data_IF_982777102297
#
_entry.id   IF_982777102297
#
_cell.length_a   1.000
_cell.length_b   1.000
_cell.length_c   1.000
_cell.angle_alpha   90.00
_cell.angle_beta   90.00
_cell.angle_gamma   90.00
#
_symmetry.space_group_name_H-M   'P 1'
#
loop_
_entity.id
_entity.type
_entity.pdbx_description
1 polymer ?
#
# COMPACT_ATOMS: atom_id res chain seq x y z
N UNK A 1 -23.21 16.24 -34.23
CA UNK A 1 -22.42 14.69 -34.29
C UNK A 1 -22.74 14.04 -33.20
N UNK A 2 -22.63 12.65 -32.98
CA UNK A 2 -22.37 12.05 -30.85
C UNK A 2 -21.50 11.61 -31.73
N UNK A 3 -20.22 12.33 -30.90
CA UNK A 3 -18.73 11.59 -30.92
C UNK A 3 -18.69 10.85 -29.82
N UNK A 4 -19.43 10.04 -28.97
CA UNK A 4 -19.87 9.69 -27.69
C UNK A 4 -18.96 8.02 -28.00
N UNK A 5 -18.44 7.58 -27.32
CA UNK A 5 -17.88 6.71 -27.34
C UNK A 5 -16.56 6.16 -28.91
N UNK A 6 -16.39 7.03 -29.45
CA UNK A 6 -15.05 7.13 -29.98
C UNK A 6 -13.70 7.61 -29.38
N UNK A 7 -13.05 6.88 -29.76
CA UNK A 7 -11.63 6.96 -29.33
C UNK A 7 -11.31 8.35 -29.75
N UNK A 8 -10.01 9.39 -28.76
CA UNK A 8 -9.48 10.77 -29.17
C UNK A 8 -8.53 10.02 -30.13
N UNK A 9 -8.25 10.45 -31.33
CA UNK A 9 -6.64 9.75 -31.94
C UNK A 9 -5.40 10.50 -31.25
N UNK A 10 -5.41 11.45 -30.61
CA UNK A 10 -4.10 11.77 -30.03
C UNK A 10 -4.10 10.54 -28.42
N UNK A 11 -4.54 11.07 -27.78
CA UNK A 11 -5.13 9.90 -26.65
C UNK A 11 -5.23 8.68 -26.17
N UNK A 12 -5.99 7.81 -27.42
CA UNK A 12 -6.72 6.80 -27.36
C UNK A 12 -8.11 6.70 -25.92
N UNK A 13 -8.27 7.54 -25.23
CA UNK A 13 -9.38 7.63 -24.50
C UNK A 13 -10.80 7.75 -25.33
N UNK A 14 -11.57 7.31 -24.87
CA UNK A 14 -13.36 7.38 -25.72
C UNK A 14 -13.40 8.63 -24.53
N UNK A 15 -14.04 9.56 -25.67
CA UNK A 15 -14.82 10.52 -25.44
C UNK A 15 -16.52 10.24 -25.19
N UNK A 16 -16.59 10.83 -24.07
CA UNK A 16 -17.72 10.56 -23.26
C UNK A 16 -18.86 11.89 -23.24
N UNK A 17 -19.99 12.32 -23.21
CA UNK A 17 -20.91 13.29 -22.96
C UNK A 17 -20.62 14.27 -22.21
N UNK A 18 -19.72 14.38 -21.29
CA UNK A 18 -18.73 15.26 -20.80
C UNK A 18 -17.76 16.19 -21.06
N UNK A 19 -16.91 15.43 -21.84
CA UNK A 19 -15.39 15.59 -22.56
C UNK A 19 -15.65 16.88 -23.35
N UNK A 20 -14.64 18.03 -23.00
CA UNK A 20 -14.53 19.20 -23.94
C UNK A 20 -13.81 18.73 -25.28
N UNK A 21 -14.35 18.31 -26.44
CA UNK A 21 -14.05 18.23 -27.48
C UNK A 21 -13.98 19.60 -28.73
N UNK A 22 -12.82 19.11 -29.06
CA UNK A 22 -12.97 20.14 -30.37
C UNK A 22 -12.73 19.37 -31.79
N UNK A 23 -13.08 19.78 -32.73
CA UNK A 23 -13.42 19.68 -33.84
C UNK A 23 -12.63 20.32 -35.21
N UNK A 24 -11.48 19.52 -35.61
CA UNK A 24 -10.87 20.11 -36.81
C UNK A 24 -12.09 21.04 -38.04
N UNK A 25 -11.52 21.95 -38.24
CA UNK A 25 -12.89 22.49 -38.94
C UNK A 25 -12.16 22.27 -40.28
N UNK A 26 -10.83 21.49 -40.44
CA UNK A 26 -10.81 21.65 -41.99
C UNK A 26 -10.82 19.92 -42.49
N UNK A 27 -10.76 18.68 -41.42
CA UNK A 27 -10.90 17.56 -41.59
C UNK A 27 -11.95 17.11 -41.14
N UNK A 28 -12.39 18.06 -40.06
CA UNK A 28 -13.89 17.14 -39.22
C UNK A 28 -12.68 16.08 -37.75
N UNK A 29 -11.79 15.79 -37.50
CA UNK A 29 -11.34 14.91 -36.56
C UNK A 29 -11.70 15.46 -35.26
N UNK A 30 -12.30 14.87 -34.27
CA UNK A 30 -12.34 14.82 -32.88
C UNK A 30 -11.56 14.63 -31.94
N UNK A 31 -10.97 15.51 -31.76
CA UNK A 31 -9.87 15.10 -30.25
C UNK A 31 -10.10 16.16 -28.70
N UNK A 32 -10.10 15.70 -27.90
CA UNK A 32 -10.40 16.18 -26.40
C UNK A 32 -9.78 17.47 -26.50
N UNK A 33 -10.20 18.83 -26.20
CA UNK A 33 -9.47 20.40 -26.41
C UNK A 33 -8.24 20.49 -25.34
N UNK A 34 -7.89 19.34 -24.46
CA UNK A 34 -6.54 19.05 -23.49
C UNK A 34 -5.58 18.92 -25.27
N UNK A 35 -5.82 17.88 -25.75
CA UNK A 35 -5.34 17.01 -26.70
C UNK A 35 -4.77 18.57 -27.73
N UNK A 36 -5.85 18.53 -28.24
CA UNK A 36 -5.48 19.93 -28.95
C UNK A 36 -4.49 20.88 -28.70
N UNK A 37 -4.74 21.50 -27.22
CA UNK A 37 -4.05 22.42 -26.72
C UNK A 37 -2.50 21.84 -26.45
N UNK A 38 -2.01 20.61 -26.55
CA UNK A 38 -1.45 19.79 -25.99
C UNK A 38 -0.43 20.02 -27.93
N UNK A 39 -0.94 19.42 -28.77
CA UNK A 39 -0.87 19.70 -29.69
C UNK A 39 -0.41 20.46 -30.41
N UNK A 40 -1.40 21.53 -30.44
CA UNK A 40 -1.35 23.13 -30.85
C UNK A 40 -1.78 22.81 -32.14
N UNK A 41 -2.36 21.82 -32.81
CA UNK A 41 -2.57 21.68 -34.29
C UNK A 41 -3.65 20.19 -34.02
N UNK A 42 -4.13 20.45 -35.44
CA UNK A 42 -4.68 18.64 -35.62
C UNK A 42 -4.19 17.83 -35.66
N UNK A 43 -4.11 16.49 -35.20
CA UNK A 43 -3.46 15.46 -35.25
C UNK A 43 -3.39 14.91 -36.58
N UNK A 44 -3.84 15.26 -37.76
CA UNK A 44 -4.13 14.82 -39.02
C UNK A 44 -3.65 16.25 -39.87
N UNK A 45 -2.89 17.32 -39.35
CA UNK A 45 -2.54 18.04 -39.40
C UNK A 45 -1.93 18.41 -41.50
N UNK A 46 -0.89 17.10 -41.34
CA UNK A 46 -0.40 16.87 -42.53
C UNK A 46 -0.97 16.56 -43.77
N UNK A 47 -2.59 15.99 -43.24
CA UNK A 47 -3.30 15.06 -44.41
C UNK A 47 -3.96 16.23 -45.42
N UNK A 48 -4.02 17.11 -44.29
CA UNK A 48 -4.95 18.27 -45.00
C UNK A 48 -4.84 18.71 -46.06
N UNK A 49 -3.33 18.69 -46.45
CA UNK A 49 -3.49 19.20 -47.73
C UNK A 49 -3.71 18.66 -48.91
N UNK A 50 -3.98 16.78 -48.57
CA UNK A 50 -4.60 15.82 -49.61
C UNK A 50 -5.67 15.77 -49.58
N UNK A 51 -6.68 16.94 -48.77
CA UNK A 51 -8.37 16.52 -48.79
C UNK A 51 -8.63 15.91 -47.90
N UNK A 52 -8.03 15.22 -47.04
CA UNK A 52 -8.72 14.31 -45.49
C UNK A 52 -9.83 14.23 -44.81
N UNK A 53 -10.69 13.93 -45.34
CA UNK A 53 -12.11 13.84 -44.19
C UNK A 53 -12.16 13.01 -43.41
N UNK A 54 -12.23 13.23 -41.80
CA UNK A 54 -12.51 12.00 -41.16
C UNK A 54 -13.89 11.48 -41.04
N UNK A 55 -14.13 10.61 -40.97
CA UNK A 55 -14.88 9.68 -40.58
C UNK A 55 -14.98 8.87 -39.66
N UNK A 56 -16.30 8.57 -39.12
CA UNK A 56 -16.38 7.41 -37.79
C UNK A 56 -16.34 6.29 -38.66
N UNK A 57 -16.30 5.90 -39.50
CA UNK A 57 -16.14 4.28 -39.95
C UNK A 57 -15.04 4.07 -40.64
N UNK A 58 -14.01 4.74 -40.74
CA UNK A 58 -12.49 4.00 -40.82
C UNK A 58 -12.06 3.23 -39.29
N UNK A 59 -12.10 2.59 -39.16
CA UNK A 59 -11.10 1.79 -38.16
C UNK A 59 -9.74 2.59 -38.65
N UNK A 60 -8.84 3.18 -37.67
CA UNK A 60 -7.72 3.48 -38.01
C UNK A 60 -7.03 2.03 -38.57
N UNK A 61 -6.85 2.37 -39.78
CA UNK A 61 -5.90 1.00 -40.12
C UNK A 61 -3.91 1.28 -39.45
N UNK A 62 -3.93 0.66 -38.25
CA UNK A 62 -2.87 1.38 -37.69
C UNK A 62 -2.58 0.37 -38.48
N UNK A 63 -1.33 0.59 -39.79
CA UNK A 63 -0.29 0.03 -40.56
C UNK A 63 0.78 -0.38 -38.94
N UNK A 64 0.56 -1.62 -39.18
CA UNK A 64 1.80 -2.16 -38.10
C UNK A 64 2.88 -1.66 -39.10
N UNK A 65 3.97 -0.45 -39.12
CA UNK A 65 4.59 -0.45 -39.50
C UNK A 65 5.59 -1.23 -37.96
N UNK A 66 5.55 -2.89 -38.04
CA UNK A 66 6.71 -3.05 -37.98
C UNK A 66 8.15 -2.32 -38.24
N UNK A 67 8.86 -1.58 -37.33
CA UNK A 67 10.47 -1.31 -37.95
C UNK A 67 11.34 -2.57 -38.00
N UNK A 68 11.44 -2.43 -39.22
CA UNK A 68 12.27 -3.22 -39.63
C UNK A 68 13.54 -3.52 -38.36
N UNK A 69 13.16 -4.12 -37.15
CA UNK A 69 14.63 -4.50 -36.52
C UNK A 69 15.22 -5.24 -36.96
N UNK A 70 16.47 -5.18 -37.37
CA UNK A 70 17.22 -6.45 -37.47
C UNK A 70 17.39 -7.02 -35.96
N UNK A 71 17.61 -8.67 -36.81
CA UNK A 71 16.94 -9.87 -35.59
C UNK A 71 18.38 -9.80 -34.38
N UNK A 72 19.55 -9.06 -34.92
CA UNK A 72 20.91 -8.90 -34.16
C UNK A 72 20.72 -7.56 -33.25
N UNK A 73 19.65 -6.65 -33.67
CA UNK A 73 19.69 -5.13 -33.14
C UNK A 73 19.26 -5.29 -31.40
N UNK A 74 20.01 -4.72 -30.68
CA UNK A 74 19.35 -4.39 -29.07
C UNK A 74 18.61 -3.72 -29.30
N UNK A 75 17.62 -3.79 -28.06
CA UNK A 75 16.80 -2.92 -27.30
C UNK A 75 17.48 -2.32 -26.53
N UNK A 76 17.40 -0.72 -25.92
CA UNK A 76 18.17 0.01 -24.95
C UNK A 76 16.37 0.18 -24.11
N UNK A 77 16.62 -0.56 -23.10
CA UNK A 77 15.52 -0.40 -22.16
C UNK A 77 15.15 1.41 -21.16
N UNK A 78 14.55 2.09 -22.01
CA UNK A 78 13.89 3.37 -21.75
C UNK A 78 14.00 3.68 -20.23
N UNK A 79 13.58 2.54 -19.01
CA UNK A 79 13.41 2.58 -18.14
C UNK A 79 14.90 2.65 -16.84
N UNK A 80 15.89 1.71 -17.47
CA UNK A 80 17.30 1.16 -16.61
C UNK A 80 18.38 1.29 -17.71
N UNK A 81 18.14 1.68 -18.46
CA UNK A 81 19.71 1.89 -19.97
C UNK A 81 20.37 0.76 -20.41
N UNK A 82 19.53 -0.55 -19.75
CA UNK A 82 20.33 -1.89 -19.78
C UNK A 82 20.01 -2.39 -21.22
N UNK A 83 20.22 -2.58 -22.42
CA UNK A 83 20.29 -3.68 -23.51
C UNK A 83 20.19 -5.09 -23.31
N UNK A 84 18.91 -5.25 -24.28
CA UNK A 84 18.19 -6.51 -24.72
C UNK A 84 18.04 -6.96 -25.61
N UNK A 85 18.23 -8.64 -25.80
CA UNK A 85 17.52 -8.64 -27.30
C UNK A 85 16.71 -7.99 -28.05
N UNK A 86 16.39 -8.16 -29.10
CA UNK A 86 15.55 -7.73 -29.88
C UNK A 86 14.17 -8.30 -29.54
N UNK A 87 14.25 -9.92 -29.48
CA UNK A 87 13.20 -10.77 -28.96
C UNK A 87 12.32 -10.28 -27.85
N UNK A 88 12.87 -10.14 -27.25
CA UNK A 88 11.78 -9.89 -25.86
C UNK A 88 11.36 -8.76 -25.48
N UNK A 89 9.72 -8.63 -24.97
CA UNK A 89 9.31 -7.72 -25.00
C UNK A 89 9.32 -6.80 -23.38
N UNK A 90 10.28 -7.60 -22.39
CA UNK A 90 10.37 -7.32 -21.06
C UNK A 90 11.80 -7.08 -21.17
N UNK A 91 12.14 -5.85 -20.65
CA UNK A 91 13.56 -5.99 -19.80
C UNK A 91 13.98 -6.76 -18.80
N UNK A 92 14.94 -7.69 -19.35
CA UNK A 92 15.68 -8.19 -18.02
C UNK A 92 16.02 -8.06 -16.99
N UNK A 93 16.44 -6.78 -16.89
CA UNK A 93 17.04 -6.29 -15.75
C UNK A 93 16.29 -5.39 -14.77
N UNK A 94 15.15 -4.98 -15.29
CA UNK A 94 14.21 -4.00 -14.13
C UNK A 94 12.56 -4.35 -14.43
N UNK A 95 12.35 -5.33 -15.73
CA UNK A 95 10.77 -5.71 -16.08
C UNK A 95 10.47 -5.18 -16.41
N UNK A 96 10.60 -3.98 -17.05
CA UNK A 96 10.04 -2.13 -17.71
C UNK A 96 9.61 -3.34 -19.49
N UNK A 97 8.40 -2.76 -19.13
CA UNK A 97 7.96 -3.33 -21.18
C UNK A 97 9.06 -2.66 -21.84
N UNK A 98 9.80 -3.37 -23.16
CA UNK A 98 10.59 -2.74 -24.48
C UNK A 98 9.57 -1.89 -25.56
N UNK A 99 9.93 -0.90 -25.63
CA UNK A 99 8.74 0.06 -26.36
C UNK A 99 8.98 -1.02 -27.72
N UNK A 100 7.58 -0.88 -27.94
CA UNK A 100 6.75 -1.59 -29.29
C UNK A 100 6.39 -3.30 -28.60
N UNK A 101 6.42 -3.51 -27.54
CA UNK A 101 5.64 -4.59 -26.42
C UNK A 101 4.48 -4.19 -26.10
N UNK A 102 3.20 -5.13 -26.20
CA UNK A 102 1.84 -5.06 -25.56
C UNK A 102 2.07 -6.27 -24.33
N UNK A 103 1.32 -6.37 -23.65
CA UNK A 103 1.38 -7.33 -22.87
C UNK A 103 -0.12 -7.85 -23.35
N UNK A 104 -0.03 -8.67 -24.20
CA UNK A 104 -1.14 -9.64 -24.97
C UNK A 104 -1.75 -10.52 -23.75
N UNK A 105 -2.82 -10.56 -23.14
CA UNK A 105 -3.88 -11.10 -22.28
C UNK A 105 -4.58 -12.64 -23.09
N UNK A 106 -4.25 -13.79 -22.75
CA UNK A 106 -4.22 -14.88 -23.39
C UNK A 106 -5.92 -15.05 -23.34
N UNK A 107 -6.74 -14.93 -24.15
CA UNK A 107 -7.74 -14.83 -24.79
C UNK A 107 -8.05 -16.78 -24.86
N UNK A 108 -8.98 -16.88 -24.04
CA UNK A 108 -9.86 -18.46 -24.34
C UNK A 108 -10.75 -18.52 -25.53
N UNK A 109 -11.03 -19.65 -25.83
CA UNK A 109 -11.81 -19.65 -27.08
C UNK A 109 -13.20 -19.68 -26.67
N UNK A 110 -13.84 -18.79 -25.58
CA UNK A 110 -14.98 -18.66 -25.25
C UNK A 110 -14.76 -16.90 -25.37
N UNK A 111 -13.42 -16.31 -25.64
CA UNK A 111 -13.09 -15.23 -25.42
C UNK A 111 -13.28 -14.45 -24.39
N UNK A 112 -13.32 -14.94 -23.31
CA UNK A 112 -12.36 -14.31 -22.08
C UNK A 112 -10.53 -14.39 -21.54
N UNK A 113 -10.42 -13.17 -21.37
CA UNK A 113 -9.20 -12.66 -21.20
C UNK A 113 -8.63 -13.35 -19.83
N UNK A 114 -7.51 -14.10 -19.89
CA UNK A 114 -6.77 -14.47 -18.50
C UNK A 114 -5.12 -14.05 -18.80
N UNK A 115 -5.61 -14.31 -16.95
CA UNK A 115 -3.71 -13.48 -16.54
C UNK A 115 -2.29 -14.28 -17.14
N UNK A 116 -1.32 -13.46 -18.33
CA UNK A 116 -0.93 -14.55 -18.63
C UNK A 116 0.32 -15.07 -17.36
N UNK A 117 0.17 -14.79 -16.04
CA UNK A 117 1.65 -14.97 -15.10
C UNK A 117 0.78 -16.27 -14.44
N UNK A 118 -0.56 -16.23 -13.91
CA UNK A 118 -1.13 -17.42 -13.52
C UNK A 118 -2.50 -18.15 -13.87
N UNK A 119 -2.85 -17.69 -15.37
CA UNK A 119 -4.12 -18.16 -15.96
C UNK A 119 -5.40 -18.21 -15.35
N UNK A 120 -5.69 -17.14 -14.42
CA UNK A 120 -6.94 -16.63 -13.52
C UNK A 120 -7.39 -15.88 -14.68
N UNK A 121 -8.93 -16.11 -14.66
CA UNK A 121 -9.93 -15.24 -15.41
C UNK A 121 -9.52 -13.59 -14.98
N UNK A 122 -9.65 -12.48 -16.33
CA UNK A 122 -9.60 -11.11 -15.02
C UNK A 122 -10.44 -10.35 -16.33
N UNK A 123 -10.96 -9.46 -15.45
CA UNK A 123 -12.08 -8.62 -16.01
C UNK A 123 -11.60 -7.95 -17.27
N UNK A 124 -11.99 -7.07 -17.77
CA UNK A 124 -11.95 -5.91 -18.94
C UNK A 124 -11.67 -4.50 -17.62
N UNK A 125 -10.58 -3.94 -18.09
CA UNK A 125 -10.17 -2.72 -17.21
C UNK A 125 -9.53 -3.29 -16.08
N UNK A 126 -9.18 -4.63 -15.63
CA UNK A 126 -8.20 -4.83 -14.87
C UNK A 126 -7.15 -4.20 -14.73
N UNK A 127 -6.24 -3.21 -14.25
CA UNK A 127 -5.11 -3.26 -14.39
C UNK A 127 -3.64 -4.44 -13.52
N UNK A 128 -4.41 -5.02 -12.63
CA UNK A 128 -3.50 -5.90 -11.96
C UNK A 128 -4.72 -7.22 -11.69
N UNK A 129 -3.87 -8.43 -11.72
CA UNK A 129 -4.53 -9.90 -11.54
C UNK A 129 -4.71 -9.50 -10.30
N UNK A 130 -6.29 -10.11 -9.88
CA UNK A 130 -7.18 -9.90 -8.41
C UNK A 130 -6.11 -11.27 -7.54
N UNK A 131 -6.20 -12.06 -8.12
CA UNK A 131 -5.44 -13.55 -7.94
C UNK A 131 -4.05 -13.08 -7.60
N UNK A 132 -2.88 -13.14 -8.26
CA UNK A 132 -1.73 -13.29 -8.67
C UNK A 132 -0.90 -11.93 -8.17
N UNK A 133 -1.92 -10.66 -8.40
CA UNK A 133 -1.37 -9.30 -7.96
C UNK A 133 -0.16 -8.53 -9.41
N UNK A 134 -0.08 -9.61 -10.62
CA UNK A 134 0.52 -9.54 -11.97
C UNK A 134 0.03 -8.13 -12.23
N UNK A 135 0.83 -7.29 -13.44
CA UNK A 135 0.43 -6.19 -13.97
C UNK A 135 -0.49 -6.60 -15.35
N UNK A 136 -1.34 -6.26 -15.57
CA UNK A 136 -1.84 -6.81 -16.55
C UNK A 136 -2.22 -5.79 -18.05
N UNK A 137 -1.14 -4.07 -17.42
CA UNK A 137 -1.64 -3.06 -18.21
C UNK A 137 0.03 -3.15 -17.85
N UNK A 138 -0.06 -1.69 -19.54
CA UNK A 138 1.73 -1.85 -19.25
C UNK A 138 1.51 -0.57 -18.35
N UNK A 139 2.61 0.00 -17.07
CA UNK A 139 2.43 0.34 -15.97
C UNK A 139 3.18 1.53 -16.78
N UNK A 140 2.65 3.14 -16.93
CA UNK A 140 3.46 4.10 -17.15
C UNK A 140 4.74 3.78 -16.45
N UNK A 141 6.02 4.72 -16.83
CA UNK A 141 7.64 4.87 -16.55
C UNK A 141 6.86 5.72 -14.98
N UNK A 142 6.42 6.56 -15.07
CA UNK A 142 6.09 8.30 -13.91
C UNK A 142 5.37 7.61 -12.66
N UNK A 143 5.21 6.02 -12.51
CA UNK A 143 4.72 5.38 -11.01
C UNK A 143 5.43 5.39 -10.59
N UNK A 144 6.52 4.77 -10.47
CA UNK A 144 8.04 4.77 -9.62
C UNK A 144 8.75 5.65 -9.21
N UNK A 145 9.02 6.47 -10.71
CA UNK A 145 9.72 7.59 -10.66
C UNK A 145 8.98 8.83 -9.61
N UNK A 146 7.93 8.56 -9.72
CA UNK A 146 7.15 9.84 -8.70
C UNK A 146 6.96 9.96 -7.43
N UNK A 147 7.19 8.62 -7.28
CA UNK A 147 7.50 7.83 -5.35
C UNK A 147 9.04 8.42 -5.17
N UNK A 148 9.72 8.16 -5.92
CA UNK A 148 11.21 8.52 -5.54
C UNK A 148 11.63 9.58 -5.70
N UNK A 149 10.55 10.64 -6.72
CA UNK A 149 10.93 12.41 -6.39
C UNK A 149 10.36 12.73 -5.63
N UNK A 150 9.51 12.24 -4.77
CA UNK A 150 9.06 13.01 -3.45
C UNK A 150 10.07 12.23 -2.37
N UNK A 151 11.27 11.57 -2.70
CA UNK A 151 11.90 10.95 -1.67
C UNK A 151 13.12 11.68 -1.41
N UNK A 152 13.61 12.60 -2.53
CA UNK A 152 14.83 13.17 -2.44
C UNK A 152 15.80 12.58 -3.40
N UNK A 153 15.50 11.30 -3.39
CA UNK A 153 16.89 10.27 -3.96
C UNK A 153 16.23 9.81 -5.40
N UNK A 154 16.94 9.78 -6.17
CA UNK A 154 17.23 9.47 -7.62
C UNK A 154 16.82 7.47 -7.72
N UNK A 155 15.88 7.58 -8.81
CA UNK A 155 15.08 6.53 -9.27
C UNK A 155 16.15 4.87 -8.79
N UNK A 156 16.85 5.12 -9.51
CA UNK A 156 18.14 4.15 -9.69
C UNK A 156 19.07 4.31 -8.45
N UNK A 157 19.17 5.20 -7.39
CA UNK A 157 19.91 5.24 -6.69
C UNK A 157 19.62 3.52 -5.38
N UNK A 158 20.75 3.32 -5.15
CA UNK A 158 20.87 1.75 -4.26
C UNK A 158 20.79 2.16 -3.16
N UNK A 159 19.85 1.25 -2.11
CA UNK A 159 19.47 0.92 -0.82
C UNK A 159 19.58 0.00 -0.23
N UNK A 160 20.91 -0.48 0.29
CA UNK A 160 20.43 -1.90 1.01
C UNK A 160 20.25 -3.10 -0.16
N UNK A 161 20.99 -2.60 -1.42
CA UNK A 161 20.62 -3.40 -2.34
C UNK A 161 19.12 -3.79 -3.90
N UNK A 162 18.48 -2.72 -2.92
CA UNK A 162 17.48 -2.55 -4.08
C UNK A 162 17.61 -1.37 -4.17
N UNK A 163 16.71 -0.88 -5.65
CA UNK A 163 16.25 0.43 -5.95
C UNK A 163 15.76 1.45 -4.95
N UNK A 164 15.78 3.12 -4.48
CA UNK A 164 15.13 4.14 -4.12
C UNK A 164 13.63 3.79 -4.68
N UNK A 165 13.26 3.28 -6.17
CA UNK A 165 12.21 3.27 -7.07
C UNK A 165 11.40 2.04 -6.43
N UNK A 166 12.15 0.93 -6.39
CA UNK A 166 11.59 -0.24 -5.61
C UNK A 166 11.28 -0.07 -4.08
N UNK A 167 11.67 0.50 -3.77
CA UNK A 167 11.72 0.95 -1.95
C UNK A 167 10.33 1.75 -1.94
N UNK A 168 10.00 2.96 -2.66
CA UNK A 168 9.25 3.94 -2.73
C UNK A 168 8.12 3.41 -3.23
N UNK A 169 7.92 2.28 -4.22
CA UNK A 169 6.98 1.68 -4.44
C UNK A 169 6.28 0.70 -3.42
N UNK A 170 7.56 -0.29 -2.64
CA UNK A 170 6.92 -0.70 -1.42
C UNK A 170 6.56 0.11 0.25
N UNK A 171 6.98 1.45 0.25
CA UNK A 171 6.46 1.98 1.55
C UNK A 171 5.38 2.80 1.36
N UNK A 172 5.25 3.06 0.29
CA UNK A 172 3.83 3.97 -0.47
C UNK A 172 3.98 5.87 0.06
N UNK A 173 3.49 5.42 1.74
CA UNK A 173 2.96 6.33 2.33
C UNK A 173 4.44 6.60 3.29
N UNK A 174 4.88 8.40 3.43
CA UNK A 174 5.89 8.43 4.55
C UNK A 174 7.16 8.49 3.61
N UNK A 175 7.45 8.36 2.19
CA UNK A 175 8.80 7.91 1.41
C UNK A 175 9.61 8.74 1.96
N UNK A 176 9.66 9.73 2.23
CA UNK A 176 10.34 10.57 2.65
C UNK A 176 10.79 11.09 4.13
N UNK A 177 10.30 10.25 4.75
CA UNK A 177 10.97 9.97 6.02
C UNK A 177 12.00 8.69 6.07
N UNK A 178 11.30 7.59 5.21
CA UNK A 178 11.53 6.15 5.58
C UNK A 178 12.63 5.93 4.68
N UNK A 179 12.74 6.64 3.52
CA UNK A 179 14.02 6.20 2.42
C UNK A 179 15.33 6.46 3.25
N UNK A 180 15.62 8.05 3.60
CA UNK A 180 16.85 8.78 4.55
C UNK A 180 17.26 7.90 5.69
N UNK A 181 16.44 7.13 6.57
CA UNK A 181 16.04 6.25 7.54
C UNK A 181 16.76 5.12 7.22
N UNK A 182 16.58 4.30 6.04
CA UNK A 182 17.04 2.74 5.64
C UNK A 182 18.08 3.25 4.80
N UNK A 183 18.72 4.49 4.43
CA UNK A 183 20.27 4.59 4.19
C UNK A 183 21.35 5.04 5.62
N UNK A 184 20.29 5.65 6.40
CA UNK A 184 20.98 5.24 7.64
C UNK A 184 21.26 4.13 8.07
N UNK A 185 20.47 3.26 8.13
CA UNK A 185 20.46 2.11 8.83
C UNK A 185 21.80 1.38 8.11
N UNK A 186 21.78 1.29 6.70
CA UNK A 186 22.53 1.08 6.36
C UNK A 186 24.08 1.15 6.68
N UNK A 187 24.06 2.38 6.85
CA UNK A 187 25.19 2.97 7.75
C UNK A 187 25.97 3.29 8.95
N UNK A 188 25.32 2.39 9.27
CA UNK A 188 25.66 1.86 10.80
C UNK A 188 24.67 2.25 11.77
N UNK A 189 23.59 2.99 11.76
CA UNK A 189 22.47 3.29 12.51
C UNK A 189 21.58 2.60 13.22
N UNK A 190 21.81 2.52 14.27
CA UNK A 190 21.13 1.26 14.96
C UNK A 190 19.79 1.48 15.41
N UNK A 191 19.65 2.74 15.81
CA UNK A 191 17.86 2.97 16.51
C UNK A 191 16.93 3.99 16.19
N UNK A 192 15.91 3.80 16.03
CA UNK A 192 15.01 5.18 15.77
C UNK A 192 14.06 5.35 16.14
N UNK A 193 13.37 6.51 16.39
CA UNK A 193 12.21 6.18 17.34
C UNK A 193 10.24 6.87 16.18
N UNK A 194 9.77 5.83 16.18
CA UNK A 194 9.13 5.73 15.78
C UNK A 194 7.28 6.37 16.60
N UNK A 195 7.16 7.61 16.05
CA UNK A 195 6.37 8.13 17.18
C UNK A 195 4.68 7.23 16.71
N UNK A 196 4.60 7.36 15.57
CA UNK A 196 3.12 6.59 15.18
C UNK A 196 2.76 5.27 15.81
N UNK A 197 4.15 4.55 15.82
CA UNK A 197 4.33 2.91 16.63
C UNK A 197 4.30 3.41 17.93
N UNK A 198 4.69 4.09 18.56
CA UNK A 198 4.63 4.93 20.38
C UNK A 198 3.10 5.20 20.72
N UNK A 199 2.07 5.54 19.51
CA UNK A 199 0.49 6.12 20.00
C UNK A 199 0.00 5.24 19.58
N UNK A 200 0.31 4.90 18.40
CA UNK A 200 -0.82 3.47 18.10
C UNK A 200 -1.06 2.40 18.43
N UNK A 201 0.59 1.66 18.74
CA UNK A 201 1.19 0.63 19.55
C UNK A 201 1.11 -0.50 17.96
N UNK A 202 0.78 -1.27 18.82
CA UNK A 202 0.09 -3.16 17.98
C UNK A 202 -0.75 -2.53 16.40
N UNK A 203 -1.75 -1.75 16.34
CA UNK A 203 -2.16 -1.03 15.17
C UNK A 203 -1.20 -0.55 14.01
N UNK A 204 0.02 -0.10 14.52
CA UNK A 204 0.71 0.85 13.41
C UNK A 204 1.32 -0.28 12.73
N UNK A 205 1.68 -1.48 13.35
CA UNK A 205 2.36 -2.69 12.73
C UNK A 205 1.40 -3.51 11.96
N UNK A 206 0.59 -3.37 12.19
CA UNK A 206 -0.86 -4.02 11.22
C UNK A 206 -0.83 -3.23 10.29
N UNK A 207 -1.18 -1.94 10.95
CA UNK A 207 -1.36 -1.26 9.35
C UNK A 207 -0.26 -0.70 8.18
N UNK A 208 1.18 -1.43 8.52
CA UNK A 208 1.97 -1.43 7.75
C UNK A 208 2.56 -3.13 7.49
N UNK A 209 1.17 -4.02 7.56
CA UNK A 209 1.20 -5.30 7.36
C UNK A 209 2.25 -6.11 7.88
N UNK A 210 2.59 -5.92 9.30
CA UNK A 210 4.06 -6.11 10.11
C UNK A 210 3.25 -7.48 11.01
N UNK A 211 2.62 -8.59 10.25
CA UNK A 211 1.71 -9.46 11.44
C UNK A 211 1.88 -9.76 12.65
N UNK A 212 3.40 -10.85 12.15
CA UNK A 212 4.24 -11.25 13.66
C UNK A 212 4.56 -10.79 14.15
N UNK A 213 5.23 -9.20 14.25
CA UNK A 213 5.35 -8.42 14.94
C UNK A 213 4.41 -7.53 15.87
N UNK A 214 3.17 -7.58 15.02
CA UNK A 214 1.96 -6.97 15.63
C UNK A 214 1.19 -7.83 16.96
N UNK A 215 1.32 -9.00 16.47
CA UNK A 215 0.87 -10.36 17.39
C UNK A 215 1.53 -10.31 18.63
N UNK A 216 2.99 -10.67 18.42
CA UNK A 216 4.36 -10.58 19.76
C UNK A 216 3.68 -9.18 20.14
N UNK A 217 3.60 -7.87 20.01
CA UNK A 217 3.27 -6.78 20.75
C UNK A 217 2.16 -7.30 21.39
N UNK A 218 0.88 -7.75 20.66
CA UNK A 218 -0.28 -7.87 21.59
C UNK A 218 -0.07 -8.96 22.77
N UNK A 219 0.46 -9.89 22.23
CA UNK A 219 1.12 -10.93 23.34
C UNK A 219 1.68 -10.51 24.44
N UNK A 220 2.47 -9.50 24.39
CA UNK A 220 3.71 -8.66 25.16
C UNK A 220 2.50 -7.66 26.38
N UNK A 221 1.95 -6.98 25.44
CA UNK A 221 0.35 -5.72 26.10
C UNK A 221 -0.26 -7.06 27.04
N UNK A 222 -0.87 -8.22 26.77
CA UNK A 222 -1.41 -8.24 26.85
C UNK A 222 -1.10 -9.35 28.18
N UNK A 223 0.11 -9.91 28.02
CA UNK A 223 0.79 -10.43 29.59
C UNK A 223 0.80 -9.58 30.99
N UNK A 224 0.92 -8.55 30.46
CA UNK A 224 0.51 -6.99 31.19
C UNK A 224 -0.91 -6.49 31.93
N UNK A 225 -1.49 -7.10 31.33
CA UNK A 225 -3.23 -7.29 31.82
C UNK A 225 -3.32 -7.68 33.05
N UNK A 226 -2.51 -8.60 33.80
CA UNK A 226 -3.53 -9.33 35.06
C UNK A 226 -3.22 -7.87 36.06
N UNK A 227 -2.56 -6.95 36.09
CA UNK A 227 -2.72 -5.88 36.74
C UNK A 227 -3.17 -4.97 36.30
N UNK A 228 -4.17 -4.85 35.51
CA UNK A 228 -4.88 -3.86 35.60
C UNK A 228 -6.59 -5.32 36.37
N UNK A 229 -6.98 -6.05 36.06
CA UNK A 229 -7.43 -7.32 37.12
C UNK A 229 -7.61 -7.21 37.94
N UNK A 230 -6.16 -6.81 38.67
CA UNK A 230 -6.22 -6.79 40.48
C UNK A 230 -6.70 -5.76 40.64
N UNK A 231 -6.35 -4.07 39.93
CA UNK A 231 -7.31 -3.25 39.82
C UNK A 231 -8.83 -2.89 39.88
N UNK A 232 -9.28 -3.91 39.04
CA UNK A 232 -10.98 -3.82 38.87
C UNK A 232 -11.16 -4.94 39.98
N UNK A 233 -10.71 -5.58 40.37
CA UNK A 233 -11.06 -6.10 41.80
C UNK A 233 -10.94 -5.29 42.88
N UNK A 234 -10.22 -4.95 42.73
CA UNK A 234 -10.11 -3.66 44.44
C UNK A 234 -10.72 -2.20 43.93
N UNK A 235 -11.26 -2.01 43.39
CA UNK A 235 -12.36 -1.13 42.51
C UNK A 235 -13.96 -1.32 42.91
N UNK A 236 -13.68 -2.91 42.64
CA UNK A 236 -15.29 -3.39 42.82
C UNK A 236 -15.85 -3.79 44.53
N UNK A 237 -14.23 -4.27 45.37
CA UNK A 237 -14.25 -4.23 47.36
C UNK A 237 -14.59 -2.67 47.29
N UNK A 238 -14.51 -1.95 46.68
CA UNK A 238 -14.16 -0.33 47.26
C UNK A 238 -15.95 -0.03 47.19
N UNK A 239 -16.13 -0.44 45.90
CA UNK A 239 -17.68 0.03 45.78
C UNK A 239 -18.41 -0.58 46.06
N UNK A 240 -18.63 -1.82 46.56
CA UNK A 240 -19.54 -2.99 47.15
C UNK A 240 -20.55 -2.20 48.41
N UNK A 241 -19.87 -1.92 49.64
CA UNK A 241 -20.64 -1.00 50.26
C UNK A 241 -21.40 -0.29 50.65
N UNK A 242 -20.91 0.76 48.92
CA UNK A 242 -21.69 1.83 48.79
C UNK A 242 -22.87 1.57 47.56
N UNK A 243 -22.74 0.65 47.04
CA UNK A 243 -23.84 -0.41 46.34
C UNK A 243 -25.39 0.06 46.09
N UNK A 244 -25.63 -0.12 47.37
CA UNK A 244 -27.05 -0.29 47.77
C UNK A 244 -27.68 1.21 47.83
N UNK A 245 -26.44 2.30 48.50
CA UNK A 245 -27.08 3.08 48.62
C UNK A 245 -27.16 4.33 47.26
N UNK A 246 -25.78 3.51 46.04
CA UNK A 246 -26.01 4.01 44.92
C UNK A 246 -27.96 3.68 43.75
N UNK A 247 -27.90 2.64 44.33
CA UNK A 247 -29.04 1.74 43.36
C UNK A 247 -30.68 2.57 43.80
N UNK A 248 -30.18 3.16 45.27
CA UNK A 248 -31.69 3.46 45.85
C UNK A 248 -31.26 5.11 46.24
N UNK A 249 -30.42 5.78 45.04
CA UNK A 249 -29.58 7.18 45.06
C UNK A 249 -30.32 7.79 46.47
N UNK A 250 -29.59 7.28 47.28
CA UNK A 250 -29.93 7.64 48.73
C UNK A 250 -28.38 8.07 49.20
N UNK A 251 -27.15 7.91 47.98
CA UNK A 251 -26.11 8.41 48.49
C UNK A 251 -25.13 9.82 49.11
N UNK A 252 -24.84 10.28 50.24
CA UNK A 252 -25.12 11.40 50.62
C UNK A 252 -23.65 11.95 49.84
N UNK A 253 -23.14 13.37 49.70
CA UNK A 253 -22.20 13.83 49.19
C UNK A 253 -20.59 13.35 49.86
N UNK A 254 -20.93 13.52 51.32
CA UNK A 254 -20.12 13.28 52.25
C UNK A 254 -19.40 11.45 51.88
N UNK A 255 -20.32 10.22 51.44
CA UNK A 255 -20.24 9.01 51.39
C UNK A 255 -19.68 9.28 50.06
N UNK A 256 -20.13 9.74 49.10
CA UNK A 256 -19.22 9.86 47.44
C UNK A 256 -18.19 10.74 47.62
N UNK A 257 -17.72 11.28 48.31
CA UNK A 257 -16.08 12.09 48.75
C UNK A 257 -15.32 10.67 48.98
N UNK A 258 -15.73 10.37 50.23
CA UNK A 258 -15.26 9.33 50.96
C UNK A 258 -14.98 7.68 50.37
N UNK A 259 -15.71 7.08 49.33
CA UNK A 259 -15.70 6.07 48.36
C UNK A 259 -14.32 6.46 47.27
N UNK A 260 -14.61 7.76 46.35
CA UNK A 260 -13.71 8.35 45.37
C UNK A 260 -12.32 8.62 46.35
N UNK A 261 -11.95 8.64 47.54
CA UNK A 261 -10.72 8.65 48.37
C UNK A 261 -10.08 7.01 48.55
N UNK A 262 -10.67 6.80 49.02
CA UNK A 262 -10.96 5.20 48.93
C UNK A 262 -10.33 4.21 47.70
N UNK A 263 -11.17 4.74 46.66
CA UNK A 263 -10.95 4.53 45.24
C UNK A 263 -9.50 4.33 44.83
N UNK A 264 -9.16 5.83 44.93
CA UNK A 264 -7.87 6.42 44.47
C UNK A 264 -6.82 5.52 45.13
N UNK A 265 -6.54 5.86 46.64
CA UNK A 265 -6.12 4.68 47.41
C UNK A 265 -6.22 3.55 47.64
N UNK A 266 -6.63 2.60 47.09
CA UNK A 266 -6.69 1.77 46.57
C UNK A 266 -6.31 1.14 45.48
N UNK A 267 -6.27 2.02 44.40
CA UNK A 267 -5.90 1.78 43.22
C UNK A 267 -5.15 2.60 42.66
N UNK A 268 -4.34 3.31 43.21
CA UNK A 268 -3.19 4.12 42.62
C UNK A 268 -1.72 3.71 42.54
N UNK A 269 -1.79 2.31 43.14
CA UNK A 269 -0.38 1.78 43.26
C UNK A 269 -0.09 0.76 41.49
N UNK A 270 -1.60 -0.10 41.53
CA UNK A 270 -1.60 -0.76 40.32
C UNK A 270 -1.97 0.40 39.31
N UNK A 271 -2.63 1.14 38.95
CA UNK A 271 -2.66 2.02 37.97
C UNK A 271 -1.10 2.11 37.44
N UNK A 272 -0.17 3.16 38.44
CA UNK A 272 0.69 3.62 38.45
C UNK A 272 1.63 2.18 37.56
N UNK A 273 1.96 1.25 38.34
CA UNK A 273 2.61 -0.13 37.68
C UNK A 273 2.07 0.04 36.50
N UNK A 274 0.64 -0.73 36.19
CA UNK A 274 0.33 -0.73 35.06
C UNK A 274 0.33 0.07 33.66
N UNK A 275 0.42 1.45 33.76
CA UNK A 275 0.35 2.56 33.23
C UNK A 275 2.37 2.83 32.92
N UNK A 276 3.05 2.31 34.24
CA UNK A 276 4.35 2.51 33.75
C UNK A 276 4.56 1.10 32.44
N UNK A 277 4.73 0.10 32.79
CA UNK A 277 4.64 -1.11 32.30
C UNK A 277 4.19 -1.02 30.73
N UNK A 278 2.77 -0.57 30.39
CA UNK A 278 2.45 -0.20 29.47
C UNK A 278 3.35 1.09 28.08
N UNK A 279 3.58 2.30 29.14
CA UNK A 279 4.59 2.96 28.64
C UNK A 279 6.13 2.60 28.55
N UNK A 280 6.30 1.23 29.04
CA UNK A 280 7.84 1.05 28.71
C UNK A 280 7.67 0.04 27.69
N UNK A 281 6.46 -0.89 27.36
CA UNK A 281 6.16 -1.48 26.35
C UNK A 281 6.18 -0.93 25.03
N UNK A 282 5.14 0.23 25.22
CA UNK A 282 5.21 1.27 23.72
C UNK A 282 6.73 2.21 23.55
N UNK A 283 7.37 2.10 24.38
CA UNK A 283 8.86 3.11 24.13
C UNK A 283 9.43 1.79 23.69
N UNK A 284 9.69 0.82 24.15
CA UNK A 284 10.35 -0.45 23.32
C UNK A 284 10.23 -0.76 22.27
N UNK A 285 9.08 -1.03 21.90
CA UNK A 285 8.50 -1.25 20.28
C UNK A 285 8.10 0.02 19.54
N UNK A 286 8.67 1.07 20.09
CA UNK A 286 8.43 2.45 18.94
C UNK A 286 9.97 2.71 18.52
N UNK A 287 11.09 2.26 19.66
CA UNK A 287 12.28 2.12 19.18
C UNK A 287 12.92 0.79 18.29
N UNK A 288 12.16 -0.02 18.08
CA UNK A 288 12.30 -1.11 17.18
C UNK A 288 11.63 -1.16 16.07
N UNK A 289 10.38 -0.50 16.12
CA UNK A 289 9.61 -0.27 15.08
C UNK A 289 10.17 -0.15 13.26
N UNK A 290 10.58 1.06 12.93
CA UNK A 290 11.30 1.37 11.87
C UNK A 290 12.74 0.52 11.92
N UNK A 291 13.36 -0.44 12.96
CA UNK A 291 14.53 -1.38 11.97
C UNK A 291 13.76 -2.56 11.82
N UNK A 292 12.81 -2.62 12.44
CA UNK A 292 11.77 -4.13 12.31
C UNK A 292 11.09 -3.89 11.13
N UNK A 293 10.04 -2.98 10.37
CA UNK A 293 10.44 -2.51 9.26
C UNK A 293 11.27 -2.68 8.08
N UNK A 294 11.85 -1.89 8.34
CA UNK A 294 13.29 -2.21 7.58
C UNK A 294 13.69 -3.97 6.85
N UNK A 295 13.82 -4.84 8.12
CA UNK A 295 14.05 -5.55 8.37
C UNK A 295 13.21 -6.62 7.02
N UNK A 296 12.10 -6.59 7.70
CA UNK A 296 10.50 -6.86 6.85
C UNK A 296 10.77 -6.51 5.34
N UNK A 297 10.65 -5.25 4.93
CA UNK A 297 11.28 -5.13 3.79
C UNK A 297 12.25 -5.81 2.91
N UNK A 298 13.67 -6.31 3.57
CA UNK A 298 14.78 -6.87 3.14
C UNK A 298 14.37 -8.54 3.07
N UNK A 299 13.64 -8.73 4.52
CA UNK A 299 13.32 -10.31 4.37
C UNK A 299 12.38 -10.57 2.70
N UNK A 300 11.27 -9.85 2.41
CA UNK A 300 10.60 -10.02 1.39
C UNK A 300 10.96 -9.12 0.04
N UNK A 301 11.98 -8.48 -0.15
CA UNK A 301 12.54 -8.56 -0.97
C UNK A 301 13.86 -9.49 -1.77
N UNK A 302 14.54 -10.14 -0.88
CA UNK A 302 15.06 -11.34 -0.68
C UNK A 302 14.75 -12.34 -1.00
N UNK A 303 13.19 -12.59 -0.17
CA UNK A 303 12.10 -13.75 -0.87
C UNK A 303 11.95 -13.78 -2.35
N UNK A 304 11.89 -12.45 -2.48
CA UNK A 304 11.17 -12.09 -4.46
C UNK A 304 12.31 -12.59 -5.12
N UNK A 305 13.94 -12.33 -4.75
CA UNK A 305 14.98 -12.49 -5.39
C UNK A 305 15.15 -13.91 -5.67
N UNK A 306 15.08 -14.52 -4.73
CA UNK A 306 15.49 -16.20 -4.25
C UNK A 306 14.27 -17.08 -5.22
N UNK A 307 13.18 -16.52 -5.35
CA UNK A 307 11.70 -17.23 -6.33
C UNK A 307 11.96 -16.86 -7.95
N UNK A 308 13.13 -16.84 -8.84
CA UNK A 308 13.38 -16.72 -9.91
C UNK A 308 12.05 -15.97 -10.43
N UNK A 309 11.15 -15.10 -10.11
CA UNK A 309 10.14 -14.41 -10.79
C UNK A 309 10.46 -13.16 -11.66
N UNK A 310 9.52 -13.32 -12.89
CA UNK A 310 9.41 -12.74 -13.75
C UNK A 310 9.89 -11.57 -13.31
N UNK A 311 10.60 -10.21 -13.51
CA UNK A 311 10.34 -9.02 -13.59
C UNK A 311 9.42 -8.30 -13.12
N UNK A 312 8.18 -8.77 -13.88
CA UNK A 312 7.10 -7.80 -14.10
C UNK A 312 6.24 -7.98 -12.85
N UNK A 313 5.79 -9.70 -12.22
CA UNK A 313 5.33 -9.83 -11.53
C UNK A 313 6.22 -10.15 -9.85
N UNK A 314 6.96 -9.76 -9.94
CA UNK A 314 8.11 -9.74 -8.97
C UNK A 314 7.88 -7.85 -8.64
N UNK A 315 7.32 -7.05 -9.91
CA UNK A 315 7.20 -5.37 -9.30
C UNK A 315 5.46 -5.56 -8.72
N UNK A 316 4.97 -6.63 -9.36
CA UNK A 316 3.65 -6.36 -8.59
C UNK A 316 3.46 -7.06 -6.94
N UNK A 317 3.93 -8.17 -6.88
CA UNK A 317 4.28 -8.94 -6.01
C UNK A 317 4.97 -7.88 -4.41
N UNK A 318 6.12 -6.56 -5.36
CA UNK A 318 6.48 -5.90 -4.07
C UNK A 318 5.47 -4.91 -3.56
N UNK A 319 4.63 -4.49 -4.84
CA UNK A 319 3.65 -3.45 -4.79
C UNK A 319 2.53 -4.29 -3.78
N UNK A 320 1.65 -5.51 -3.65
CA UNK A 320 1.04 -6.33 -3.35
C UNK A 320 1.42 -6.23 -1.27
N UNK A 321 2.71 -6.99 -1.31
CA UNK A 321 2.89 -6.75 -0.51
C UNK A 321 3.51 -5.73 0.92
N UNK A 322 3.93 -4.82 -0.35
CA UNK A 322 4.43 -3.46 0.55
C UNK A 322 2.79 -2.94 1.01
N UNK A 323 2.88 -1.14 1.05
CA UNK A 323 1.89 -0.16 1.50
C UNK A 323 1.51 -0.61 2.75
N UNK A 324 -0.20 0.21 3.06
CA UNK A 324 -0.81 -0.01 4.61
C UNK A 324 -2.19 -0.25 4.06
N UNK A 325 -2.74 -0.93 4.84
CA UNK A 325 -3.42 -1.41 4.67
C UNK A 325 -4.38 -1.03 6.42
N UNK A 326 -5.36 -0.19 6.36
CA UNK A 326 -6.36 0.30 7.56
C UNK A 326 -7.41 -1.06 7.89
N UNK A 327 -7.85 -2.03 6.83
CA UNK A 327 -8.39 -2.99 7.31
C UNK A 327 -7.79 -3.90 7.88
N UNK A 328 -6.40 -4.20 8.02
CA UNK A 328 -5.86 -5.01 8.87
C UNK A 328 -5.21 -4.10 9.75
N UNK A 329 -5.27 -2.88 10.23
CA UNK A 329 -5.31 -1.77 11.42
C UNK A 329 -6.99 -2.60 12.37
N UNK A 330 -7.81 -2.37 11.71
CA UNK A 330 -9.20 -2.67 12.20
C UNK A 330 -9.06 -4.07 12.56
N UNK A 331 -8.16 -5.06 12.16
CA UNK A 331 -8.86 -6.12 12.51
C UNK A 331 -7.61 -6.46 13.45
N UNK A 332 -6.11 -6.20 14.00
CA UNK A 332 -5.76 -5.57 14.51
C UNK A 332 -6.01 -5.15 16.21
N UNK A 333 -6.67 -4.16 15.72
CA UNK A 333 -7.61 -3.90 17.40
C UNK A 333 -8.53 -4.41 18.39
N UNK A 334 -9.31 -5.18 17.15
CA UNK A 334 -10.37 -6.47 17.69
C UNK A 334 -9.62 -7.20 18.13
N UNK A 335 -8.44 -8.11 17.68
CA UNK A 335 -7.72 -9.27 17.72
C UNK A 335 -7.06 -8.81 19.44
N UNK A 336 -6.44 -7.16 19.81
CA UNK A 336 -6.04 -6.53 20.76
C UNK A 336 -7.33 -6.69 21.71
N UNK A 337 -8.06 -6.74 21.39
CA UNK A 337 -9.34 -6.30 22.40
C UNK A 337 -9.84 -7.58 23.07
N UNK A 338 -10.24 -8.58 21.87
CA UNK A 338 -10.52 -9.80 21.91
C UNK A 338 -9.29 -10.71 23.42
N UNK A 339 -7.90 -10.60 22.82
CA UNK A 339 -6.87 -11.16 23.30
C UNK A 339 -6.89 -10.47 24.80
N UNK A 340 -7.40 -8.94 24.98
CA UNK A 340 -7.19 -9.03 26.47
C UNK A 340 -8.31 -9.09 27.51
N UNK A 341 -9.37 -9.33 26.60
CA UNK A 341 -10.93 -9.82 27.21
C UNK A 341 -10.77 -11.15 27.82
N UNK A 342 -10.17 -12.28 27.04
CA UNK A 342 -9.95 -13.43 27.48
C UNK A 342 -8.67 -13.56 28.74
N UNK A 343 -7.85 -12.51 28.63
CA UNK A 343 -6.59 -12.49 29.99
C UNK A 343 -7.27 -12.49 31.04
N UNK A 344 -7.94 -11.38 30.98
CA UNK A 344 -8.53 -10.94 32.37
C UNK A 344 -9.82 -11.99 33.01
N UNK A 345 -10.24 -12.46 31.91
CA UNK A 345 -11.52 -13.35 32.28
C UNK A 345 -10.80 -15.05 32.70
N UNK A 346 -9.47 -15.04 32.33
CA UNK A 346 -8.61 -16.14 33.14
C UNK A 346 -8.11 -15.75 33.77
N UNK A 347 -7.82 -14.18 34.48
CA UNK A 347 -7.07 -14.32 35.33
C UNK A 347 -7.79 -14.04 36.53
N UNK A 348 -9.01 -13.80 36.55
CA UNK A 348 -10.45 -13.36 37.40
C UNK A 348 -10.76 -15.04 37.63
N UNK A 349 -10.94 -16.01 36.67
CA UNK A 349 -11.23 -17.30 37.18
C UNK A 349 -9.98 -18.07 37.81
N UNK A 350 -8.82 -17.91 37.32
CA UNK A 350 -7.88 -18.45 38.93
C UNK A 350 -7.59 -17.70 39.82
N UNK A 351 -7.78 -16.25 40.07
CA UNK A 351 -8.22 -15.81 41.26
C UNK A 351 -9.29 -16.56 42.09
N UNK A 352 -10.35 -16.58 41.50
CA UNK A 352 -11.30 -17.51 42.02
C UNK A 352 -11.71 -19.09 42.79
N UNK A 353 -10.52 -19.56 42.18
CA UNK A 353 -10.07 -21.09 42.31
C UNK A 353 -8.45 -21.13 43.18
N UNK A 354 -7.77 -19.87 43.83
CA UNK A 354 -6.64 -20.49 44.49
C UNK A 354 -7.29 -19.66 45.82
#
# INVERSE_FOLDING_TARGET
MNYEGLPCPVCGRHMHEDDDIVVCPDCGTPQHRECWMENGECVNSEKHAEGFVWSSGEKPVFTERKPDIPADASRICLNCGSENPADVSVCGRCGAPLAGSEIRLNTDDDGNSRCPYCGMLVEPGDRLCKNCGAPLVLMPRSSFASYAADSGFEEQEIIGGNTAGELSAYVRRNVKRYLPLFKKFENGRKISFNFAAFFFGPLWYFFRKMYKFGIIFILVLAAASPVFATMSNKMIDVMEPYQQAMNDRTLSNEDAIKMMEELITATRKDFAIGSGLMLACNLIFAFLADRLYYKKIRDDFEFLKTEAVEPNLQRAMIIRRGGTSLLSALCGFFTFRIASYIIVVIANYAAMNL
#
